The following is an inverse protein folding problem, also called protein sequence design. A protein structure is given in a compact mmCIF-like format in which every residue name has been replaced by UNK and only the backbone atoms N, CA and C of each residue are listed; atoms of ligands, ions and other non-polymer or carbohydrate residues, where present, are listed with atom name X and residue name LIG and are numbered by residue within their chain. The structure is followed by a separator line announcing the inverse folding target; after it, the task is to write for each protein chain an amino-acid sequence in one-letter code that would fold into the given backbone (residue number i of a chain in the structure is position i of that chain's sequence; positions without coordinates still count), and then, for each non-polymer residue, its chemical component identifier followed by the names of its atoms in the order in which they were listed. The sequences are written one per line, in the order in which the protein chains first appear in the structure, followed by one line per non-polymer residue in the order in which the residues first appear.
data_IF_130788932209
#
_entry.id   IF_130788932209
#
_cell.length_a   1.000
_cell.length_b   1.000
_cell.length_c   1.000
_cell.angle_alpha   90.00
_cell.angle_beta   90.00
_cell.angle_gamma   90.00
#
_symmetry.space_group_name_H-M   'P 1'
#
loop_
_entity.id
_entity.type
_entity.pdbx_description
1 polymer ?
#
# COMPACT_ATOMS: atom_id res chain seq x y z
N UNK A 1 -5.01 7.40 26.22
CA UNK A 1 -3.73 7.22 26.69
C UNK A 1 -3.49 7.40 28.63
N UNK A 2 -4.47 7.81 29.12
CA UNK A 2 -4.33 8.37 30.11
C UNK A 2 -4.19 9.83 30.14
N UNK A 3 -3.62 10.73 29.33
CA UNK A 3 -4.07 12.34 29.61
C UNK A 3 -5.67 12.48 29.16
N UNK A 4 -5.78 13.21 30.56
CA UNK A 4 -6.89 14.55 30.56
C UNK A 4 -6.94 15.75 30.87
N UNK A 5 -7.57 16.67 30.67
CA UNK A 5 -7.55 18.10 30.32
C UNK A 5 -8.92 18.86 30.13
N UNK A 6 -9.32 20.38 30.51
CA UNK A 6 -10.38 20.78 29.96
C UNK A 6 -10.64 21.13 28.81
N UNK A 7 -9.33 21.14 27.92
CA UNK A 7 -9.13 21.73 26.99
C UNK A 7 -8.25 20.64 26.04
N UNK A 8 -8.62 20.34 24.80
CA UNK A 8 -7.71 19.83 23.79
C UNK A 8 -6.05 20.74 23.87
N UNK A 9 -5.88 21.70 23.73
CA UNK A 9 -4.60 22.40 23.60
C UNK A 9 -4.56 22.17 25.58
N UNK A 10 -5.07 22.21 25.96
CA UNK A 10 -4.08 21.61 27.57
C UNK A 10 -3.69 20.10 27.29
N UNK A 11 -4.16 19.05 26.64
CA UNK A 11 -4.23 17.76 26.32
C UNK A 11 -3.03 17.57 25.25
N UNK A 12 -2.62 18.36 24.72
CA UNK A 12 -1.38 18.67 24.13
C UNK A 12 -0.22 19.25 24.89
N UNK A 13 -0.62 20.34 25.37
CA UNK A 13 0.80 21.09 26.01
C UNK A 13 1.25 19.42 26.80
N UNK A 14 0.05 18.67 27.93
CA UNK A 14 0.74 17.96 29.02
C UNK A 14 1.13 16.88 27.90
N UNK A 15 0.94 16.18 26.85
CA UNK A 15 1.84 15.28 25.85
C UNK A 15 2.84 15.31 25.53
N UNK A 16 2.72 17.20 24.85
CA UNK A 16 4.12 17.19 24.46
C UNK A 16 5.19 17.39 25.93
N UNK A 17 4.81 17.84 26.74
CA UNK A 17 5.84 17.59 28.25
C UNK A 17 5.87 16.51 28.91
N UNK A 18 5.00 15.75 28.81
CA UNK A 18 5.09 14.41 29.61
C UNK A 18 5.56 12.88 28.86
N UNK A 19 5.38 13.16 27.39
CA UNK A 19 5.23 12.12 26.53
C UNK A 19 5.14 12.86 25.13
N UNK A 20 6.38 13.47 24.17
CA UNK A 20 6.43 13.83 23.04
C UNK A 20 6.46 13.41 22.17
N UNK A 21 6.91 11.59 22.56
CA UNK A 21 7.05 10.85 21.31
C UNK A 21 5.52 9.92 20.98
N UNK A 22 4.26 10.28 22.54
CA UNK A 22 3.01 9.85 21.66
C UNK A 22 2.30 11.04 20.89
N UNK A 23 2.70 11.78 21.61
CA UNK A 23 2.07 13.29 20.56
C UNK A 23 2.78 13.16 19.13
N UNK A 24 3.95 12.85 18.90
CA UNK A 24 4.67 12.37 17.39
C UNK A 24 3.39 11.38 16.78
N UNK A 25 3.27 9.88 17.51
CA UNK A 25 3.01 8.91 17.27
C UNK A 25 1.55 9.44 16.65
N UNK A 26 1.04 10.01 17.80
CA UNK A 26 -1.24 10.43 16.90
C UNK A 26 -0.65 11.54 15.42
N UNK A 27 0.36 12.24 15.34
CA UNK A 27 0.61 13.14 14.07
C UNK A 27 1.34 12.75 13.01
N UNK A 28 1.00 11.12 13.43
CA UNK A 28 1.95 10.76 11.92
C UNK A 28 1.10 11.00 10.69
N UNK A 29 1.57 11.20 9.33
CA UNK A 29 0.75 11.36 8.46
C UNK A 29 1.43 10.09 7.38
N UNK A 30 1.09 9.44 8.13
CA UNK A 30 1.27 7.41 7.54
C UNK A 30 0.23 7.05 6.93
N UNK A 31 -0.82 7.60 6.94
CA UNK A 31 -1.95 7.58 6.12
C UNK A 31 -2.03 7.41 4.70
N UNK A 32 -0.81 8.73 4.62
CA UNK A 32 -0.54 8.58 3.01
C UNK A 32 0.23 7.64 2.01
N UNK A 33 0.46 6.63 2.63
CA UNK A 33 0.79 5.42 2.39
C UNK A 33 -0.28 4.35 2.50
N UNK A 34 -1.28 4.97 1.18
CA UNK A 34 -2.34 3.79 0.95
C UNK A 34 -2.38 2.27 0.29
N UNK A 35 -1.59 1.99 -0.26
CA UNK A 35 -0.84 0.42 -0.19
C UNK A 35 -1.28 -0.28 0.97
N UNK A 36 -1.12 0.04 2.42
CA UNK A 36 -1.59 -0.53 3.40
C UNK A 36 -3.08 -0.09 4.17
N UNK A 37 -3.40 0.72 3.29
CA UNK A 37 -4.99 1.08 3.86
C UNK A 37 -5.80 -0.13 3.85
N UNK A 38 -6.08 -0.91 2.67
CA UNK A 38 -7.05 -2.34 2.57
C UNK A 38 -6.16 -3.52 1.92
N UNK A 39 -6.55 -4.77 1.71
CA UNK A 39 -6.63 -5.54 0.84
C UNK A 39 -7.94 -5.21 0.02
N UNK A 40 -7.93 -5.36 -1.50
CA UNK A 40 -8.93 -5.33 -2.57
C UNK A 40 -8.89 -6.77 -3.55
N UNK A 41 -10.42 -7.32 -2.98
CA UNK A 41 -10.63 -8.06 -4.29
C UNK A 41 -11.57 -7.66 -5.42
N UNK A 42 -10.94 -7.54 -6.46
CA UNK A 42 -11.98 -7.37 -7.99
C UNK A 42 -13.20 -8.38 -7.73
N UNK A 43 -14.38 -7.91 -8.08
CA UNK A 43 -15.48 -8.09 -8.40
C UNK A 43 -15.40 -9.56 -9.67
N UNK A 44 -14.54 -9.80 -10.17
CA UNK A 44 -14.26 -11.01 -10.92
C UNK A 44 -13.80 -12.39 -10.40
N UNK A 45 -13.03 -12.00 -9.35
CA UNK A 45 -12.42 -13.02 -8.43
C UNK A 45 -13.57 -13.44 -7.33
N UNK A 46 -14.24 -12.50 -7.11
CA UNK A 46 -14.88 -13.28 -5.75
C UNK A 46 -16.32 -14.04 -5.68
N UNK A 47 -17.05 -14.55 -4.96
CA UNK A 47 -17.79 -15.63 -5.28
C UNK A 47 -19.18 -15.16 -5.99
N UNK A 48 -19.38 -13.84 -5.56
CA UNK A 48 -20.73 -12.84 -5.52
C UNK A 48 -20.92 -12.11 -6.36
N UNK A 49 -19.68 -12.06 -7.31
CA UNK A 49 -19.45 -10.70 -8.29
C UNK A 49 -19.35 -9.54 -7.67
N UNK A 50 -19.17 -9.17 -6.00
CA UNK A 50 -18.58 -7.83 -5.77
C UNK A 50 -16.93 -7.47 -5.53
N UNK A 51 -16.93 -6.31 -5.51
CA UNK A 51 -15.76 -5.89 -4.81
C UNK A 51 -15.42 -5.85 -3.62
N UNK A 52 -14.78 -7.01 -3.08
CA UNK A 52 -14.53 -7.06 -1.68
C UNK A 52 -13.28 -6.08 -0.97
N UNK A 53 -13.77 -5.16 0.30
CA UNK A 53 -12.68 -4.50 1.01
C UNK A 53 -12.75 -4.55 2.54
N UNK A 54 -11.15 -5.24 2.65
CA UNK A 54 -11.14 -5.45 4.12
C UNK A 54 -9.87 -3.94 4.64
N UNK A 55 -10.28 -3.29 5.36
CA UNK A 55 -9.64 -2.60 5.88
C UNK A 55 -8.15 -3.08 6.66
N UNK A 56 -6.63 -3.04 6.60
CA UNK A 56 -5.72 -3.34 7.27
C UNK A 56 -5.61 -3.30 8.42
N UNK A 57 -5.62 -4.26 9.48
CA UNK A 57 -5.78 -3.30 10.70
C UNK A 57 -4.21 -2.98 11.51
N UNK A 58 -3.07 -3.10 10.68
CA UNK A 58 -1.71 -2.52 10.92
C UNK A 58 -1.12 -2.29 12.73
N UNK A 59 -1.02 -3.39 12.95
CA UNK A 59 -1.50 -3.44 14.91
C UNK A 59 0.46 -3.61 15.00
N UNK A 60 1.09 -3.78 14.07
CA UNK A 60 2.64 -3.95 14.07
C UNK A 60 3.27 -2.21 14.70
N UNK A 61 2.72 -1.12 14.01
CA UNK A 61 3.05 0.03 14.67
C UNK A 61 2.09 1.19 15.05
N UNK A 62 2.32 1.28 16.53
CA UNK A 62 0.80 2.01 16.90
C UNK A 62 0.36 3.57 16.39
N UNK A 63 1.48 4.04 15.57
CA UNK A 63 0.91 5.41 14.87
C UNK A 63 0.15 5.12 13.69
N UNK A 64 0.28 4.07 13.51
CA UNK A 64 -0.92 3.08 11.79
C UNK A 64 -1.65 2.20 12.69
N UNK A 65 -2.12 1.94 13.78
CA UNK A 65 -3.12 1.12 13.82
C UNK A 65 -4.19 2.17 14.37
N UNK A 66 -4.00 3.46 13.95
CA UNK A 66 -5.07 4.72 14.91
C UNK A 66 -5.35 4.99 13.35
N UNK A 67 -5.01 4.54 12.37
CA UNK A 67 -5.46 4.66 10.86
C UNK A 67 -6.74 4.60 10.36
N UNK A 68 -7.20 2.95 11.31
CA UNK A 68 -7.95 2.02 10.60
C UNK A 68 -9.71 2.18 10.45
N UNK A 69 -10.56 2.96 11.32
CA UNK A 69 -11.71 3.72 11.83
C UNK A 69 -12.01 4.51 10.65
N UNK A 70 -10.93 5.63 10.55
CA UNK A 70 -10.72 6.55 9.72
C UNK A 70 -10.62 6.02 7.81
N UNK A 71 -9.62 5.41 7.90
CA UNK A 71 -9.51 4.41 6.47
C UNK A 71 -10.55 3.71 6.21
N UNK A 72 -11.39 3.24 7.22
CA UNK A 72 -12.80 2.37 6.74
C UNK A 72 -13.65 3.03 6.30
N UNK A 73 -14.01 4.37 7.08
CA UNK A 73 -14.93 5.19 6.53
C UNK A 73 -14.77 6.22 5.46
N UNK A 74 -13.54 6.32 5.06
CA UNK A 74 -12.71 6.69 3.79
C UNK A 74 -13.20 5.54 2.66
N UNK A 75 -12.84 4.97 2.78
CA UNK A 75 -13.13 3.69 1.73
C UNK A 75 -14.76 2.98 1.61
N UNK A 76 -15.48 3.55 2.83
CA UNK A 76 -16.26 3.27 2.29
C UNK A 76 -17.56 4.01 1.64
N UNK A 77 -16.81 5.74 1.99
CA UNK A 77 -17.72 6.83 1.09
C UNK A 77 -17.13 6.94 -0.06
N UNK A 78 -15.67 6.44 -0.23
CA UNK A 78 -15.51 6.76 -2.21
C UNK A 78 -15.82 5.10 -2.98
N UNK A 79 -16.08 4.09 -2.18
CA UNK A 79 -16.41 2.63 -2.70
C UNK A 79 -17.91 2.46 -2.29
N UNK A 80 -19.10 3.44 -2.19
CA UNK A 80 -20.27 3.53 -1.74
C UNK A 80 -21.08 2.24 -3.32
N UNK A 81 -21.80 1.31 -2.64
CA UNK A 81 -22.23 1.01 -3.52
C UNK A 81 -22.84 -0.69 -3.31
N UNK A 82 -23.92 -0.85 -3.90
CA UNK A 82 -24.40 -2.56 -3.49
C UNK A 82 -23.29 -3.73 -4.22
N UNK A 83 -22.59 -3.12 -5.20
CA UNK A 83 -21.18 -3.90 -5.77
C UNK A 83 -19.83 -3.97 -5.02
N UNK A 84 -19.93 -3.20 -3.71
CA UNK A 84 -18.94 -3.05 -2.47
C UNK A 84 -19.92 -4.30 -1.73
N UNK A 85 -18.21 -4.89 -0.97
CA UNK A 85 -18.62 -5.41 0.53
C UNK A 85 -17.51 -5.20 1.27
N UNK A 86 -18.04 -4.53 2.31
CA UNK A 86 -16.76 -3.76 3.12
C UNK A 86 -17.08 -4.46 4.13
N UNK A 87 -16.01 -5.08 4.46
CA UNK A 87 -15.42 -6.12 5.46
C UNK A 87 -14.89 -5.04 6.95
N UNK A 88 -15.28 -5.69 8.15
CA UNK A 88 -14.40 -4.94 9.43
C UNK A 88 -13.35 -5.05 9.25
N UNK A 89 -11.83 -4.29 9.54
CA UNK A 89 -10.82 -4.99 9.92
C UNK A 89 -10.32 -6.60 10.73
N UNK A 90 -9.36 -7.47 10.37
CA UNK A 90 -9.31 -8.25 11.38
C UNK A 90 -8.71 -7.63 12.70
N UNK A 91 -8.98 -8.83 13.85
CA UNK A 91 -8.72 -8.61 14.97
C UNK A 91 -7.52 -8.10 15.46
N UNK A 92 -6.69 -6.59 16.01
CA UNK A 92 -5.83 -6.60 16.18
C UNK A 92 -5.12 -7.29 17.44
N UNK A 93 -4.58 -8.63 17.03
CA UNK A 93 -4.14 -9.33 17.80
C UNK A 93 -2.80 -9.83 16.40
N UNK A 94 -1.54 -10.29 17.00
CA UNK A 94 -0.53 -10.47 16.38
C UNK A 94 -0.56 -12.01 15.77
N UNK A 95 -1.61 -12.80 15.73
CA UNK A 95 -2.14 -13.39 14.90
C UNK A 95 -2.63 -13.31 13.55
N UNK A 96 -3.36 -11.98 13.89
CA UNK A 96 -4.14 -11.91 12.56
C UNK A 96 -3.03 -10.35 12.29
N UNK A 97 -2.27 -10.02 12.37
CA UNK A 97 -1.22 -8.88 12.07
C UNK A 97 -1.29 -9.05 10.30
N UNK A 98 -2.25 -7.58 9.73
CA UNK A 98 -2.43 -7.76 8.30
C UNK A 98 -1.70 -5.94 7.99
N UNK A 99 -1.06 -5.96 7.04
CA UNK A 99 -0.68 -4.52 6.56
C UNK A 99 -1.05 -4.35 5.32
N UNK A 100 -2.38 -5.11 4.44
CA UNK A 100 -3.11 -4.49 3.41
C UNK A 100 -2.48 -5.23 1.77
N UNK A 101 -2.40 -4.19 1.44
CA UNK A 101 -2.01 -4.13 -0.05
C UNK A 101 -0.82 -4.71 -0.66
N UNK A 102 0.29 -3.98 0.38
CA UNK A 102 1.60 -4.00 0.26
C UNK A 102 2.20 -5.40 0.45
N UNK A 103 0.96 -6.38 0.66
CA UNK A 103 1.78 -7.40 0.79
C UNK A 103 0.45 -8.61 -0.28
N UNK A 104 0.13 -7.82 -1.05
CA UNK A 104 -1.29 -8.42 -1.93
C UNK A 104 -0.84 -8.46 -3.48
N UNK A 105 -0.73 -9.44 -4.52
CA UNK A 105 -0.59 -8.92 -5.96
C UNK A 105 -1.67 -9.58 -7.01
N UNK A 106 -1.76 -8.96 -7.62
CA UNK A 106 -3.22 -9.65 -8.66
C UNK A 106 -2.46 -10.12 -10.31
N UNK A 107 -2.60 -11.60 -10.47
CA UNK A 107 -2.53 -11.42 -11.76
C UNK A 107 -3.22 -11.79 -12.80
N UNK A 108 -3.80 -11.26 -13.47
CA UNK A 108 -4.63 -11.28 -14.84
C UNK A 108 -4.27 -10.88 -16.44
N UNK A 109 -4.99 -11.55 -17.26
CA UNK A 109 -5.09 -10.99 -18.51
C UNK A 109 -5.58 -9.67 -19.07
N UNK A 110 -6.43 -9.49 -18.91
CA UNK A 110 -7.35 -7.91 -18.93
C UNK A 110 -7.90 -8.07 -17.22
N UNK A 111 -7.92 -6.70 -17.36
CA UNK A 111 -8.05 -6.29 -15.67
C UNK A 111 -9.54 -7.11 -15.25
N UNK A 112 -10.26 -6.67 -15.80
CA UNK A 112 -11.77 -7.17 -15.41
C UNK A 112 -12.01 -8.43 -15.91
N UNK A 113 -10.87 -9.79 -16.01
CA UNK A 113 -10.95 -11.03 -16.36
C UNK A 113 -10.31 -11.23 -15.22
N UNK A 114 -11.61 -12.61 -14.66
CA UNK A 114 -10.66 -13.29 -13.44
C UNK A 114 -9.42 -13.67 -12.95
N UNK A 115 -8.95 -13.40 -11.60
CA UNK A 115 -7.38 -13.13 -11.54
C UNK A 115 -6.69 -14.55 -10.54
N UNK A 116 -5.45 -14.43 -10.33
CA UNK A 116 -4.86 -15.19 -9.63
C UNK A 116 -4.34 -14.48 -8.32
N UNK A 117 -4.47 -14.47 -7.15
CA UNK A 117 -4.38 -13.41 -6.22
C UNK A 117 -3.40 -14.09 -4.97
N UNK A 118 -2.31 -13.64 -5.16
CA UNK A 118 -0.85 -13.79 -4.54
C UNK A 118 -0.51 -13.09 -3.13
N UNK A 119 -1.24 -13.74 -1.96
CA UNK A 119 -0.57 -12.87 -0.86
C UNK A 119 0.21 -13.71 0.03
N UNK A 120 1.10 -12.63 0.56
CA UNK A 120 2.72 -12.91 0.78
C UNK A 120 2.45 -12.58 2.88
N UNK A 121 3.22 -13.44 2.98
CA UNK A 121 3.57 -13.55 4.68
C UNK A 121 4.67 -13.17 4.93
N UNK A 122 5.30 -12.82 6.14
CA UNK A 122 6.55 -13.61 6.97
C UNK A 122 6.59 -13.95 8.12
N UNK A 123 5.32 -15.06 8.30
CA UNK A 123 5.67 -15.68 9.74
C UNK A 123 3.99 -16.40 10.04
N UNK A 124 3.77 -17.39 10.31
CA UNK A 124 2.56 -18.31 10.35
C UNK A 124 2.99 -19.05 12.05
N UNK A 125 2.04 -19.57 12.58
CA UNK A 125 1.62 -20.35 13.56
C UNK A 125 2.15 -21.71 13.45
N UNK A 126 1.91 -21.90 11.84
CA UNK A 126 2.66 -23.37 11.27
C UNK A 126 3.47 -23.35 11.54
N UNK A 127 4.28 -22.99 10.77
CA UNK A 127 6.13 -22.80 11.01
C UNK A 127 6.72 -21.82 12.00
N UNK A 128 6.65 -21.33 13.09
CA UNK A 128 7.15 -20.24 13.95
C UNK A 128 8.44 -20.13 13.97
N UNK A 129 9.23 -21.04 13.53
CA UNK A 129 10.60 -21.26 13.27
C UNK A 129 10.79 -20.39 12.14
N UNK A 130 10.40 -20.48 10.91
CA UNK A 130 10.48 -19.76 9.94
C UNK A 130 10.27 -18.07 9.77
N UNK A 131 11.01 -17.60 10.21
CA UNK A 131 10.70 -15.81 10.87
C UNK A 131 11.77 -15.39 10.80
N UNK A 132 11.21 -13.88 10.63
CA UNK A 132 12.89 -13.06 11.20
C UNK A 132 13.52 -13.00 12.34
N UNK A 133 14.47 -12.87 12.28
CA UNK A 133 15.29 -12.64 14.25
C UNK A 133 15.16 -11.16 14.36
N UNK A 134 15.33 -10.30 13.40
CA UNK A 134 16.35 -9.12 13.62
C UNK A 134 15.06 -7.59 13.67
N UNK A 135 14.03 -8.00 12.70
CA UNK A 135 12.68 -7.19 12.44
C UNK A 135 11.33 -7.66 12.51
N UNK A 136 10.54 -7.41 12.91
CA UNK A 136 9.10 -8.12 13.32
C UNK A 136 8.44 -8.70 11.85
N UNK A 137 8.35 -9.49 11.08
CA UNK A 137 7.33 -10.16 10.19
C UNK A 137 5.66 -9.77 10.65
N UNK A 138 5.32 -8.04 9.54
CA UNK A 138 4.13 -7.75 9.90
C UNK A 138 2.86 -8.23 9.63
N UNK A 139 2.85 -9.32 8.51
CA UNK A 139 2.04 -9.98 7.96
C UNK A 139 1.79 -11.44 8.34
N UNK A 140 0.89 -11.96 8.27
CA UNK A 140 1.05 -13.40 8.86
C UNK A 140 -0.37 -13.79 7.99
N UNK A 141 0.04 -15.37 7.84
CA UNK A 141 -0.38 -16.10 6.86
C UNK A 141 -1.96 -16.33 7.41
N UNK A 142 -2.05 -16.13 9.09
CA UNK A 142 -3.96 -16.82 9.00
C UNK A 142 -4.18 -15.22 8.88
N UNK A 143 -3.79 -14.10 8.49
CA UNK A 143 -4.51 -12.85 8.29
C UNK A 143 -4.71 -12.98 7.01
N UNK A 144 -3.74 -13.62 5.77
CA UNK A 144 -3.88 -13.41 4.73
C UNK A 144 -5.14 -14.66 3.95
N UNK A 145 -5.31 -15.92 5.04
CA UNK A 145 -6.36 -16.82 5.05
C UNK A 145 -7.34 -16.28 5.40
N UNK A 146 -7.75 -15.42 6.09
CA UNK A 146 -8.88 -14.99 6.99
C UNK A 146 -9.57 -13.75 5.63
N UNK A 147 -8.52 -13.20 4.95
CA UNK A 147 -9.23 -12.20 4.01
C UNK A 147 -9.23 -12.82 2.90
N UNK A 148 -9.30 -13.64 2.39
CA UNK A 148 -9.00 -14.45 1.08
C UNK A 148 -10.29 -15.37 1.67
N UNK A 149 -10.71 -15.49 2.33
CA UNK A 149 -11.87 -16.45 3.15
C UNK A 149 -13.29 -15.63 3.00
N UNK A 150 -12.46 -14.26 3.64
CA UNK A 150 -13.99 -13.32 3.73
C UNK A 150 -14.07 -12.55 2.04
N UNK A 151 -13.37 -12.44 1.30
CA UNK A 151 -13.49 -11.93 0.14
C UNK A 151 -14.38 -13.11 -0.75
N UNK A 152 -14.12 -14.54 -0.41
CA UNK A 152 -15.11 -15.37 -1.38
C UNK A 152 -13.95 -15.59 -2.43
N UNK A 153 -12.52 -15.66 -2.18
CA UNK A 153 -11.47 -16.07 -3.31
C UNK A 153 -11.68 -17.69 -4.02
N UNK A 154 -11.80 -17.92 -4.80
CA UNK A 154 -11.51 -19.50 -5.32
C UNK A 154 -9.97 -19.87 -4.99
N UNK A 155 -9.94 -20.64 -3.94
CA UNK A 155 -8.89 -21.52 -3.11
C UNK A 155 -7.93 -22.25 -4.53
N UNK A 156 -8.43 -22.38 -5.60
CA UNK A 156 -7.36 -22.86 -6.72
C UNK A 156 -6.89 -21.27 -7.68
N UNK A 157 -7.48 -20.07 -7.05
CA UNK A 157 -6.67 -19.17 -7.94
C UNK A 157 -6.40 -18.33 -6.88
N UNK A 158 -6.15 -19.16 -5.53
CA UNK A 158 -5.54 -17.83 -4.42
C UNK A 158 -3.82 -18.75 -4.21
N UNK A 159 -3.17 -17.86 -4.00
CA UNK A 159 -1.67 -18.62 -3.45
C UNK A 159 -1.23 -17.48 -2.39
N UNK A 160 -0.24 -18.94 -1.29
CA UNK A 160 -0.10 -17.99 -0.48
C UNK A 160 1.50 -18.27 -0.63
N UNK A 161 2.77 -17.24 -0.19
CA UNK A 161 4.03 -17.27 -0.69
C UNK A 161 4.46 -16.54 0.54
N UNK A 162 5.07 -17.56 1.15
CA UNK A 162 6.14 -16.92 2.46
C UNK A 162 7.56 -15.95 2.32
N UNK A 163 7.31 -14.53 2.47
CA UNK A 163 8.66 -13.49 1.95
C UNK A 163 9.66 -14.50 2.95
N UNK A 164 10.66 -14.03 2.19
CA UNK A 164 12.48 -14.44 2.67
C UNK A 164 12.43 -13.67 3.84
N UNK A 165 12.82 -14.64 5.03
CA UNK A 165 12.96 -13.69 6.32
C UNK A 165 14.41 -13.05 6.67
N UNK A 166 15.12 -13.48 5.68
CA UNK A 166 16.50 -13.01 5.61
C UNK A 166 16.51 -11.63 4.83
N UNK A 167 15.40 -11.31 3.99
CA UNK A 167 14.84 -10.05 3.26
C UNK A 167 14.42 -8.96 4.05
N UNK A 168 13.42 -9.52 5.33
CA UNK A 168 12.72 -9.11 6.05
C UNK A 168 14.12 -8.61 7.54
N UNK A 169 14.86 -9.15 7.61
CA UNK A 169 15.67 -8.47 8.63
C UNK A 169 16.94 -7.57 8.10
N UNK A 170 16.45 -7.89 6.43
CA UNK A 170 17.68 -6.39 6.07
C UNK A 170 16.86 -5.48 5.72
N UNK A 171 15.57 -5.56 6.01
CA UNK A 171 14.78 -3.90 5.50
C UNK A 171 13.34 -4.43 4.93
N UNK A 172 13.34 -5.24 4.47
CA UNK A 172 11.75 -5.79 3.24
C UNK A 172 10.83 -5.80 4.40
N UNK A 173 10.16 -4.44 4.72
CA UNK A 173 9.23 -5.24 5.91
C UNK A 173 7.82 -5.37 5.69
N UNK A 174 7.45 -5.04 4.04
CA UNK A 174 6.46 -5.27 2.78
C UNK A 174 6.69 -6.45 1.74
N UNK A 175 6.14 -6.89 0.76
CA UNK A 175 6.25 -7.47 -0.59
C UNK A 175 6.33 -6.40 -1.51
N UNK A 176 6.06 -5.28 -1.35
CA UNK A 176 6.06 -4.37 -2.33
C UNK A 176 7.50 -3.63 -2.41
N UNK A 177 8.43 -3.72 -1.35
CA UNK A 177 10.06 -3.66 -1.39
C UNK A 177 10.91 -4.73 -2.02
N UNK A 178 10.19 -5.90 -2.24
CA UNK A 178 11.36 -6.43 -2.82
C UNK A 178 10.60 -7.34 -4.25
N UNK A 179 9.20 -7.44 -4.47
CA UNK A 179 8.73 -7.73 -5.64
C UNK A 179 6.93 -6.60 -6.11
N UNK A 180 6.77 -6.80 -7.28
CA UNK A 180 6.03 -6.22 -7.87
C UNK A 180 5.42 -6.97 -8.94
N UNK A 181 3.51 -7.37 -9.27
CA UNK A 181 3.36 -7.61 -10.17
C UNK A 181 1.95 -6.76 -10.95
N UNK A 182 1.94 -7.25 -12.16
CA UNK A 182 0.88 -6.59 -13.13
C UNK A 182 0.51 -7.60 -14.33
N UNK A 183 -1.00 -7.47 -14.26
CA UNK A 183 -1.70 -8.24 -15.25
C UNK A 183 -0.99 -9.70 -15.48
N UNK A 184 0.26 -10.01 -16.71
CA UNK A 184 1.00 -11.74 -16.43
C UNK A 184 2.28 -10.84 -15.69
N UNK A 185 2.62 -10.21 -15.36
CA UNK A 185 3.85 -9.95 -14.98
C UNK A 185 4.75 -10.03 -13.45
N UNK A 186 5.52 -10.42 -13.03
CA UNK A 186 6.29 -10.48 -12.00
C UNK A 186 7.35 -9.92 -11.86
N UNK A 187 7.49 -8.75 -11.15
CA UNK A 187 9.07 -7.85 -10.90
C UNK A 187 9.44 -8.86 -10.08
N UNK A 188 10.69 -9.05 -9.34
CA UNK A 188 10.45 -9.39 -8.28
C UNK A 188 12.39 -9.49 -8.09
N UNK A 189 13.34 -9.20 -7.25
CA UNK A 189 14.35 -9.64 -6.57
C UNK A 189 14.52 -11.12 -6.11
N UNK A 190 15.67 -12.01 -6.66
CA UNK A 190 16.59 -13.55 -6.10
C UNK A 190 15.89 -13.98 -4.72
N UNK A 191 16.03 -13.16 -4.25
CA UNK A 191 15.60 -13.34 -2.71
C UNK A 191 14.31 -12.36 -1.84
N UNK A 192 13.23 -12.70 -2.53
CA UNK A 192 12.17 -12.12 -2.24
C UNK A 192 11.09 -13.17 -1.72
N UNK A 193 11.50 -14.37 -1.94
CA UNK A 193 10.63 -15.70 -1.37
C UNK A 193 11.60 -16.31 -0.50
N UNK A 194 10.94 -17.09 0.15
CA UNK A 194 11.87 -18.13 0.59
C UNK A 194 12.19 -19.20 -0.23
N UNK A 195 11.00 -19.61 -1.41
CA UNK A 195 11.53 -20.43 -2.20
C UNK A 195 10.37 -19.88 -3.96
N UNK A 196 11.52 -19.23 -4.42
CA UNK A 196 11.13 -18.59 -5.81
C UNK A 196 10.65 -19.09 -6.90
N UNK A 197 11.30 -20.36 -6.88
CA UNK A 197 10.57 -21.47 -7.97
C UNK A 197 9.28 -21.88 -8.01
N UNK A 198 9.43 -22.45 -6.70
CA UNK A 198 7.93 -23.08 -5.91
C UNK A 198 6.48 -21.72 -6.33
N UNK A 199 6.94 -20.60 -5.89
CA UNK A 199 5.84 -19.42 -5.93
C UNK A 199 5.76 -19.40 -7.69
N UNK A 200 7.04 -19.33 -8.45
CA UNK A 200 6.50 -18.63 -9.95
C UNK A 200 5.61 -20.48 -10.22
N UNK A 201 6.31 -21.47 -10.28
CA UNK A 201 5.67 -23.07 -10.45
C UNK A 201 4.23 -22.83 -10.35
N UNK A 202 3.49 -22.75 -8.70
CA UNK A 202 2.28 -22.57 -8.32
C UNK A 202 1.73 -21.49 -9.20
N UNK A 203 1.92 -20.37 -9.62
CA UNK A 203 1.42 -19.45 -10.32
C UNK A 203 1.22 -19.94 -11.16
N UNK A 204 2.11 -20.62 -12.47
CA UNK A 204 2.08 -20.60 -13.72
C UNK A 204 1.08 -22.02 -13.96
N UNK A 205 1.02 -22.68 -12.63
CA UNK A 205 -0.10 -24.36 -12.35
C UNK A 205 -1.53 -23.32 -12.24
N UNK A 206 -1.75 -22.14 -11.77
CA UNK A 206 -3.24 -21.59 -12.04
C UNK A 206 -3.32 -20.45 -12.80
N UNK A 207 -2.19 -19.93 -13.49
CA UNK A 207 -2.79 -18.80 -14.54
C UNK A 207 -2.95 -19.25 -15.26
N UNK A 208 -4.24 -19.28 -16.18
CA UNK A 208 -4.66 -19.69 -17.22
C UNK A 208 -5.05 -18.87 -18.59
N UNK A 209 -4.57 -17.75 -18.60
CA UNK A 209 -4.87 -16.44 -19.52
C UNK A 209 -3.59 -16.27 -20.33
N UNK A 210 -2.83 -16.85 -20.44
CA UNK A 210 -1.72 -17.39 -21.48
C UNK A 210 0.16 -17.75 -20.34
N UNK A 211 1.12 -17.19 -20.86
CA UNK A 211 2.07 -16.97 -20.29
C UNK A 211 2.04 -15.78 -18.83
N UNK A 212 2.74 -16.34 -17.89
CA UNK A 212 3.74 -15.23 -17.09
C UNK A 212 4.59 -14.85 -17.02
N UNK A 213 5.20 -13.88 -17.02
CA UNK A 213 6.50 -13.39 -17.50
C UNK A 213 7.19 -13.39 -16.29
N UNK A 214 7.93 -13.36 -16.04
CA UNK A 214 8.78 -13.50 -14.48
C UNK A 214 10.30 -12.53 -14.57
N UNK A 215 10.39 -11.63 -14.40
CA UNK A 215 11.22 -10.64 -14.45
C UNK A 215 11.91 -10.92 -12.96
N UNK A 216 13.01 -11.85 -12.64
CA UNK A 216 13.95 -12.20 -11.71
C UNK A 216 15.46 -11.26 -11.88
N UNK A 217 15.65 -10.50 -10.79
CA UNK A 217 16.66 -9.54 -10.11
C UNK A 217 17.72 -10.38 -9.81
N UNK A 218 18.92 -11.00 -10.45
CA UNK A 218 19.63 -11.39 -9.59
C UNK A 218 20.40 -10.38 -8.71
N UNK A 219 20.83 -11.40 -7.26
CA UNK A 219 21.89 -10.62 -6.77
C UNK A 219 23.33 -9.72 -7.06
N UNK A 220 23.98 -10.46 -8.19
CA UNK A 220 24.80 -10.01 -8.88
C UNK A 220 24.61 -8.80 -9.45
N UNK A 221 23.22 -8.41 -9.94
CA UNK A 221 23.58 -7.49 -10.55
C UNK A 221 22.70 -6.46 -9.94
N UNK A 222 22.00 -6.60 -9.02
CA UNK A 222 21.46 -5.36 -7.84
C UNK A 222 21.40 -6.20 -6.21
N UNK A 223 22.43 -5.57 -6.21
CA UNK A 223 22.50 -6.26 -4.14
C UNK A 223 20.95 -5.84 -3.34
N UNK A 224 20.88 -6.98 -2.70
CA UNK A 224 19.72 -6.64 -1.81
C UNK A 224 19.66 -5.03 -1.23
N UNK A 225 20.40 -5.00 -0.95
CA UNK A 225 20.84 -3.31 0.17
C UNK A 225 20.68 -2.55 -1.07
N UNK A 226 21.21 -2.70 -2.33
CA UNK A 226 20.92 -1.47 -3.29
C UNK A 226 19.33 -1.57 -3.43
N UNK A 227 18.54 -2.58 -3.92
CA UNK A 227 17.48 -2.78 -4.26
C UNK A 227 16.03 -2.26 -2.77
N UNK A 228 16.93 -2.55 -1.73
CA UNK A 228 16.16 -1.44 -0.59
C UNK A 228 16.07 -0.14 -0.46
N UNK A 229 17.75 0.51 -0.56
CA UNK A 229 17.91 1.53 -0.88
C UNK A 229 17.59 2.32 -1.22
N UNK A 230 17.65 1.64 -2.92
CA UNK A 230 16.55 2.53 -3.90
C UNK A 230 15.51 2.35 -4.36
N UNK A 231 14.37 1.46 -3.80
CA UNK A 231 13.14 1.00 -3.70
C UNK A 231 12.58 0.63 -5.21
N UNK A 232 14.19 0.21 -5.32
CA UNK A 232 13.22 -0.42 -7.35
C UNK A 232 12.29 -0.96 -7.25
N UNK A 233 11.58 -2.32 -6.27
CA UNK A 233 10.81 -2.55 -6.12
C UNK A 233 9.50 -2.01 -5.44
N UNK A 234 9.56 -0.70 -5.21
CA UNK A 234 8.21 -0.29 -4.64
C UNK A 234 7.84 0.73 -5.84
N UNK A 235 8.04 0.25 -6.80
CA UNK A 235 7.90 0.51 -8.37
C UNK A 235 6.19 0.32 -8.65
N UNK A 236 5.83 1.22 -9.35
CA UNK A 236 4.25 1.08 -10.17
C UNK A 236 4.56 0.20 -11.45
N UNK A 237 4.13 -0.71 -11.39
CA UNK A 237 4.38 -1.11 -13.02
C UNK A 237 2.48 -0.98 -13.39
N UNK A 238 2.81 -0.47 -14.99
CA UNK A 238 1.64 -0.02 -15.75
C UNK A 238 1.47 -0.55 -16.66
N UNK A 239 0.10 -0.89 -17.10
CA UNK A 239 -0.42 -0.91 -18.50
C UNK A 239 -1.01 -0.07 -19.21
N UNK A 240 -0.10 1.04 -19.99
CA UNK A 240 -0.51 2.04 -20.52
C UNK A 240 -1.22 1.89 -21.92
N UNK A 241 -2.58 2.47 -22.19
CA UNK A 241 -3.36 2.18 -23.42
C UNK A 241 -2.63 2.05 -24.49
N UNK A 242 -3.03 1.90 -25.80
CA UNK A 242 -1.80 1.93 -26.67
C UNK A 242 -0.29 1.62 -27.03
N UNK A 243 0.41 0.93 -25.69
CA UNK A 243 1.56 0.85 -25.10
C UNK A 243 1.58 -0.56 -25.33
N UNK A 244 2.93 -1.18 -26.06
CA UNK A 244 3.38 -2.75 -26.03
C UNK A 244 4.03 -2.49 -24.74
N UNK A 245 4.19 -3.79 -24.07
CA UNK A 245 4.70 -3.31 -22.62
C UNK A 245 4.71 -2.79 -21.30
N UNK A 246 5.14 -3.45 -20.32
CA UNK A 246 5.24 -2.23 -18.92
C UNK A 246 5.52 -0.85 -18.98
N UNK A 247 5.21 -0.26 -18.58
CA UNK A 247 5.69 1.50 -17.60
C UNK A 247 6.35 1.35 -16.61
N UNK A 248 7.51 1.24 -16.11
CA UNK A 248 7.90 1.01 -14.63
C UNK A 248 8.06 2.51 -13.86
N UNK A 249 7.45 2.70 -13.18
CA UNK A 249 7.60 3.92 -12.26
C UNK A 249 8.51 3.80 -11.15
N UNK A 250 9.31 4.49 -11.16
CA UNK A 250 10.43 3.94 -9.96
C UNK A 250 10.66 5.54 -9.23
N UNK A 251 11.13 5.62 -8.21
CA UNK A 251 11.52 7.02 -7.65
C UNK A 251 12.87 7.42 -8.08
N UNK A 252 13.34 8.70 -8.16
CA UNK A 252 14.93 9.07 -8.45
C UNK A 252 16.24 8.35 -7.80
N UNK A 253 16.24 7.73 -6.52
CA UNK A 253 17.13 7.20 -6.11
C UNK A 253 17.38 5.81 -6.48
N UNK A 254 16.66 5.24 -7.59
CA UNK A 254 17.11 4.40 -8.39
C UNK A 254 17.71 4.95 -9.51
N UNK A 255 17.74 5.95 -9.93
CA UNK A 255 18.94 6.91 -10.78
C UNK A 255 20.13 6.81 -10.05
N UNK A 256 20.44 7.40 -8.95
CA UNK A 256 21.55 7.45 -7.91
C UNK A 256 22.00 6.28 -7.50
N UNK A 257 21.38 5.35 -7.25
CA UNK A 257 22.30 3.97 -7.30
C UNK A 257 22.70 3.36 -8.49
N UNK A 258 24.11 3.48 -9.56
CA UNK A 258 24.78 3.11 -9.96
C UNK A 258 24.23 1.43 -10.50
N UNK A 259 24.45 0.34 -9.59
CA UNK A 259 24.11 -0.99 -9.89
C UNK A 259 22.55 -1.14 -10.71
N UNK A 260 21.23 -0.11 -10.01
CA UNK A 260 20.38 -0.15 -10.02
C UNK A 260 19.63 0.92 -11.02
N UNK A 261 20.52 2.23 -11.76
CA UNK A 261 20.25 2.41 -12.72
C UNK A 261 20.76 1.93 -13.64
N UNK A 262 21.91 1.16 -13.96
CA UNK A 262 22.40 -0.07 -15.05
C UNK A 262 21.56 -0.89 -15.43
N UNK A 263 21.27 -1.67 -14.63
CA UNK A 263 19.72 -2.82 -14.64
C UNK A 263 18.84 -2.08 -15.32
N UNK A 264 18.13 -1.00 -15.01
CA UNK A 264 16.94 -0.57 -15.47
C UNK A 264 17.21 -0.24 -16.71
N UNK A 265 18.34 0.76 -17.23
CA UNK A 265 18.48 1.15 -18.22
C UNK A 265 18.73 -0.24 -19.43
N UNK A 266 19.32 -1.33 -18.70
CA UNK A 266 19.74 -2.83 -19.65
C UNK A 266 18.14 -3.36 -19.90
N UNK A 267 17.65 -2.83 -18.57
CA UNK A 267 15.97 -3.97 -18.82
C UNK A 267 15.20 -3.14 -19.35
N UNK A 268 15.16 -2.10 -20.09
CA UNK A 268 14.41 -1.18 -20.68
C UNK A 268 14.98 -1.12 -22.09
N UNK A 269 16.10 -1.59 -22.48
CA UNK A 269 16.80 -1.28 -24.02
C UNK A 269 16.64 -2.69 -24.19
N UNK A 270 16.86 -4.30 -23.42
CA UNK A 270 16.14 -5.56 -23.83
C UNK A 270 15.42 -6.34 -23.69
N UNK A 271 14.37 -6.02 -23.09
CA UNK A 271 13.49 -7.12 -22.24
C UNK A 271 12.39 -6.42 -22.75
N UNK A 272 11.82 -7.25 -23.90
CA UNK A 272 10.82 -6.58 -24.85
C UNK A 272 9.12 -6.60 -23.43
N UNK A 273 9.51 -7.24 -22.38
CA UNK A 273 7.90 -6.88 -21.30
C UNK A 273 7.71 -5.59 -20.74
N UNK A 274 9.31 -4.90 -21.11
CA UNK A 274 8.90 -3.36 -20.93
C UNK A 274 9.26 -2.67 -21.37
N UNK A 275 8.47 -1.20 -21.94
CA UNK A 275 8.30 -0.40 -22.35
C UNK A 275 9.16 0.77 -22.33
N UNK A 276 8.95 0.98 -21.02
CA UNK A 276 10.00 2.41 -20.59
C UNK A 276 10.33 2.29 -19.14
N UNK A 277 11.28 2.99 -18.42
CA UNK A 277 11.66 3.14 -17.29
C UNK A 277 11.27 5.11 -16.49
N UNK A 278 10.01 5.48 -15.97
CA UNK A 278 9.96 6.92 -15.66
C UNK A 278 10.56 7.10 -14.05
N UNK A 279 10.80 7.96 -13.66
CA UNK A 279 11.48 8.57 -12.71
C UNK A 279 11.01 9.28 -12.17
N UNK A 280 10.67 9.49 -10.45
CA UNK A 280 9.65 10.75 -10.45
C UNK A 280 11.02 11.01 -8.53
N UNK A 281 10.56 12.62 -8.32
CA UNK A 281 10.92 13.07 -6.87
C UNK A 281 10.65 12.55 -6.26
N UNK A 282 9.99 11.69 -5.02
CA UNK A 282 9.41 11.71 -4.39
C UNK A 282 9.92 11.15 -2.75
N UNK A 283 11.26 12.80 -2.88
CA UNK A 283 11.98 12.88 -1.98
C UNK A 283 11.65 12.85 -0.41
N UNK A 284 10.73 13.55 -0.22
CA UNK A 284 9.61 13.40 1.46
C UNK A 284 9.05 12.05 1.42
N UNK A 285 8.55 11.38 0.96
CA UNK A 285 7.60 10.25 1.21
C UNK A 285 9.01 9.13 1.01
N UNK A 286 10.03 9.28 0.40
CA UNK A 286 11.34 8.30 0.28
C UNK A 286 11.87 8.43 1.71
N UNK A 287 11.95 9.65 2.08
CA UNK A 287 13.03 9.73 3.63
C UNK A 287 12.31 8.97 4.78
N UNK A 288 11.06 8.87 4.08
CA UNK A 288 9.83 8.08 5.51
C UNK A 288 9.68 6.75 5.20
N UNK A 289 10.25 6.39 4.37
CA UNK A 289 10.30 4.74 3.46
C UNK A 289 8.98 4.58 3.08
N UNK A 290 8.66 5.30 2.08
CA UNK A 290 7.59 5.18 0.98
C UNK A 290 7.46 5.63 -0.13
N UNK A 291 7.79 4.46 -1.52
CA UNK A 291 8.07 5.06 -2.81
C UNK A 291 6.70 5.25 -3.54
N UNK A 292 7.06 4.82 -4.83
CA UNK A 292 5.70 5.22 -5.96
C UNK A 292 4.53 4.36 -5.61
N UNK A 293 5.00 2.69 -5.17
CA UNK A 293 4.02 1.85 -4.65
C UNK A 293 3.20 2.18 -3.13
N UNK A 294 4.02 2.08 -2.63
CA UNK A 294 3.24 2.66 -1.02
C UNK A 294 2.30 3.75 -0.96
N UNK A 295 2.52 4.98 -1.77
CA UNK A 295 1.70 5.68 -1.99
C UNK A 295 0.17 5.60 -3.18
N UNK A 296 -0.16 4.29 -3.38
CA UNK A 296 -1.21 4.51 -3.92
C UNK A 296 -1.63 2.77 -3.35
N UNK A 297 -2.81 2.49 -3.69
CA UNK A 297 -3.82 1.54 -3.86
C UNK A 297 -4.52 1.18 -5.13
N UNK A 298 -4.17 -0.46 -5.29
CA UNK A 298 -4.99 -0.59 -6.80
C UNK A 298 -6.18 -1.00 -6.38
N UNK A 299 -7.07 -0.64 -7.31
CA UNK A 299 -8.82 -0.87 -6.93
C UNK A 299 -8.57 -1.15 -8.60
N UNK A 300 -9.56 -2.41 -9.13
CA UNK A 300 -10.41 -2.96 -10.35
C UNK A 300 -11.58 -1.96 -10.50
N UNK A 301 -11.92 -0.97 -11.30
CA UNK A 301 -12.85 -0.72 -11.17
C UNK A 301 -13.67 -1.13 -12.81
N UNK A 302 -14.55 -0.93 -13.26
CA UNK A 302 -15.87 -1.14 -14.46
C UNK A 302 -15.88 0.11 -14.38
N UNK A 303 -16.38 0.53 -15.68
CA UNK A 303 -16.57 1.97 -16.18
C UNK A 303 -17.74 2.23 -15.36
N UNK A 304 -18.68 1.56 -15.00
CA UNK A 304 -20.21 1.71 -14.92
C UNK A 304 -20.02 1.84 -12.96
N UNK A 305 -18.96 1.14 -12.59
CA UNK A 305 -18.64 1.99 -11.09
C UNK A 305 -17.93 2.84 -11.05
N UNK A 306 -16.80 3.59 -11.77
CA UNK A 306 -16.54 4.91 -11.73
C UNK A 306 -17.63 5.80 -12.02
N UNK A 307 -18.09 5.80 -12.88
CA UNK A 307 -19.24 6.37 -13.55
C UNK A 307 -20.50 6.71 -11.99
N UNK A 308 -20.43 5.91 -11.17
CA UNK A 308 -21.66 5.71 -10.13
C UNK A 308 -20.90 6.36 -9.06
N UNK A 309 -19.21 6.61 -8.78
CA UNK A 309 -18.85 6.95 -8.07
C UNK A 309 -19.35 8.50 -7.69
N UNK A 310 -19.99 8.50 -6.10
CA UNK A 310 -20.73 9.53 -5.87
C UNK A 310 -19.49 10.92 -5.25
N UNK A 311 -18.55 10.32 -4.84
CA UNK A 311 -17.04 11.18 -4.69
C UNK A 311 -16.52 11.74 -5.86
N UNK A 312 -15.42 12.90 -5.61
CA UNK A 312 -14.81 13.99 -6.42
C UNK A 312 -13.61 12.95 -6.53
N UNK A 313 -13.05 12.50 -6.12
CA UNK A 313 -11.84 11.54 -6.19
C UNK A 313 -11.20 11.15 -7.59
N UNK A 314 -11.61 10.99 -8.91
CA UNK A 314 -10.90 10.53 -10.09
C UNK A 314 -9.96 12.11 -10.64
N UNK A 315 -8.71 12.10 -10.45
CA UNK A 315 -8.14 12.92 -10.73
C UNK A 315 -8.67 13.52 -11.87
N UNK A 316 -8.77 14.89 -12.11
CA UNK A 316 -9.01 15.74 -13.23
C UNK A 316 -8.45 17.05 -13.35
N UNK A 317 -8.04 17.78 -14.52
CA UNK A 317 -7.29 18.94 -14.33
C UNK A 317 -7.42 19.85 -13.61
N UNK A 318 -8.97 20.36 -13.44
CA UNK A 318 -10.00 21.09 -12.22
C UNK A 318 -9.45 20.23 -10.89
N UNK A 319 -9.72 19.20 -11.19
CA UNK A 319 -10.11 18.72 -9.41
C UNK A 319 -8.28 18.43 -8.86
N UNK A 320 -6.87 18.66 -9.74
CA UNK A 320 -5.88 18.58 -9.72
C UNK A 320 -5.35 20.52 -8.92
N UNK A 321 -6.09 21.51 -10.07
CA UNK A 321 -5.67 22.81 -9.77
C UNK A 321 -6.49 23.36 -8.57
N UNK A 322 -7.70 22.61 -7.97
CA UNK A 322 -8.60 22.78 -6.81
C UNK A 322 -7.39 22.10 -5.51
N UNK A 323 -7.21 21.24 -5.77
CA UNK A 323 -6.41 20.16 -4.52
C UNK A 323 -5.23 21.04 -4.56
N UNK A 324 -4.32 21.32 -5.33
CA UNK A 324 -3.19 22.31 -5.28
C UNK A 324 -3.54 23.84 -4.65
N UNK A 325 -4.22 24.36 -5.05
CA UNK A 325 -5.07 25.83 -4.24
C UNK A 325 -5.33 25.57 -2.75
N UNK A 326 -5.84 24.12 -2.25
CA UNK A 326 -5.98 24.01 -1.27
C UNK A 326 -4.86 23.71 -0.54
N UNK A 327 -3.71 23.25 -0.91
CA UNK A 327 -2.72 22.44 -0.64
C UNK A 327 -1.82 23.70 0.04
N UNK A 328 -1.45 25.32 -0.82
CA UNK A 328 -0.88 25.47 -0.92
C UNK A 328 -1.69 26.84 0.01
N UNK A 329 -3.20 26.55 0.20
CA UNK A 329 -3.47 27.69 1.61
C UNK A 329 -3.72 26.95 2.49
N UNK A 330 -3.22 25.50 3.24
CA UNK A 330 -3.16 24.76 3.85
C UNK A 330 -1.91 24.22 4.91
N UNK A 331 -1.42 24.15 3.74
CA UNK A 331 -0.24 23.20 4.32
C UNK A 331 1.04 24.23 4.76
N UNK A 332 1.89 23.99 5.94
CA UNK A 332 2.79 24.78 6.46
C UNK A 332 4.32 24.12 5.71
N UNK A 333 5.23 25.12 5.09
CA UNK A 333 6.34 24.92 4.10
C UNK A 333 7.26 24.25 5.27
N UNK A 334 7.54 24.31 6.35
CA UNK A 334 8.02 23.54 7.06
C UNK A 334 7.46 23.08 8.62
N UNK A 335 8.12 22.46 9.29
CA UNK A 335 7.27 21.19 10.24
C UNK A 335 8.35 20.53 10.72
N UNK A 336 8.59 20.56 12.01
CA UNK A 336 9.73 20.03 13.16
C UNK A 336 8.79 19.74 14.32
N UNK A 337 9.75 18.49 14.99
CA UNK A 337 9.10 18.08 16.18
C UNK A 337 8.56 18.94 17.08
N UNK A 338 8.92 20.02 17.42
CA UNK A 338 8.32 21.24 18.41
C UNK A 338 7.41 21.22 17.79
N UNK A 339 7.10 21.77 16.26
CA UNK A 339 5.95 22.25 16.03
C UNK A 339 4.19 21.47 16.55
N UNK A 340 4.23 20.64 16.98
CA UNK A 340 3.47 19.49 17.03
C UNK A 340 2.63 19.56 18.42
N UNK A 341 3.21 20.37 19.78
CA UNK A 341 3.21 21.13 20.54
C UNK A 341 2.07 22.60 20.32
N UNK A 342 2.21 23.20 18.99
CA UNK A 342 1.36 24.14 18.93
C UNK A 342 -0.33 24.14 18.99
N UNK A 343 -0.79 24.19 19.40
CA UNK A 343 -2.57 24.07 19.54
C UNK A 343 -3.05 24.47 17.87
N UNK A 344 -2.44 25.56 17.49
CA UNK A 344 -2.97 26.20 16.33
C UNK A 344 -2.98 25.13 15.50
N UNK A 345 -1.97 24.33 14.92
CA UNK A 345 -1.65 22.73 14.19
C UNK A 345 -2.88 22.31 13.98
N UNK A 346 -3.22 22.02 15.39
CA UNK A 346 -5.32 20.91 15.72
C UNK A 346 -6.07 21.63 14.22
N UNK A 347 -6.08 22.55 14.64
CA UNK A 347 -7.14 23.49 14.32
C UNK A 347 -7.22 23.99 12.77
N UNK A 348 -5.87 24.17 12.54
CA UNK A 348 -5.40 24.42 10.98
C UNK A 348 -5.50 22.96 10.46
N UNK A 349 -4.82 21.90 11.10
CA UNK A 349 -5.51 20.80 10.30
C UNK A 349 -6.97 20.02 10.27
N UNK A 350 -7.21 20.51 11.07
CA UNK A 350 -9.27 20.08 11.41
C UNK A 350 -10.27 21.24 10.11
N UNK A 351 -9.65 22.29 10.30
CA UNK A 351 -10.60 23.37 8.72
C UNK A 351 -9.60 22.75 7.65
N UNK A 352 -8.28 22.39 7.24
CA UNK A 352 -8.27 21.98 6.24
C UNK A 352 -8.57 20.77 5.98
N UNK A 353 -8.87 19.37 7.04
CA UNK A 353 -9.60 18.17 6.58
C UNK A 353 -11.24 18.33 6.43
N UNK A 354 -11.49 19.34 6.82
CA UNK A 354 -13.08 19.57 6.74
C UNK A 354 -13.56 20.49 5.61
N UNK A 355 -12.43 21.42 5.31
CA UNK A 355 -12.74 21.87 3.49
C UNK A 355 -12.83 20.90 2.63
N UNK A 356 -11.52 20.00 2.97
CA UNK A 356 -11.05 19.08 1.61
C UNK A 356 -12.47 17.79 1.96
N UNK A 357 -13.08 17.51 3.46
CA UNK A 357 -13.73 16.51 2.73
C UNK A 357 -15.29 16.78 1.94
N UNK A 358 -15.44 18.29 2.13
CA UNK A 358 -16.75 18.80 1.02
C UNK A 358 -15.67 18.75 -0.01
N UNK A 359 -14.62 19.43 -0.63
CA UNK A 359 -13.98 19.36 -1.91
C UNK A 359 -14.24 18.17 -2.73
N UNK A 360 -13.42 17.27 -1.94
CA UNK A 360 -13.93 15.70 -2.93
C UNK A 360 -15.28 14.37 -2.28
N UNK A 361 -16.20 15.37 -1.92
CA UNK A 361 -17.56 14.92 -1.66
C UNK A 361 -17.32 13.54 -0.79
N UNK A 362 -16.82 13.73 0.44
CA UNK A 362 -16.47 12.56 1.19
C UNK A 362 -17.38 12.55 2.17
N UNK A 363 -18.39 13.78 2.38
CA UNK A 363 -18.99 13.55 3.68
C UNK A 363 -17.99 13.74 5.32
N UNK A 364 -18.95 13.43 6.28
CA UNK A 364 -17.98 13.07 7.28
C UNK A 364 -17.40 12.18 7.83
N UNK A 365 -16.31 12.02 7.37
CA UNK A 365 -15.42 10.87 7.56
C UNK A 365 -14.73 10.87 8.38
N UNK A 366 -13.87 12.05 9.36
CA UNK A 366 -13.38 12.46 10.25
C UNK A 366 -14.25 12.37 11.57
N UNK A 367 -13.62 11.79 12.62
CA UNK A 367 -13.79 11.65 13.67
C UNK A 367 -14.76 13.39 14.88
N UNK A 368 -13.89 14.36 14.35
CA UNK A 368 -14.14 15.67 14.82
C UNK A 368 -15.41 16.09 14.41
N UNK A 369 -15.87 15.68 13.15
CA UNK A 369 -17.15 15.94 12.16
C UNK A 369 -18.29 15.16 12.31
N UNK A 370 -17.71 14.05 13.26
CA UNK A 370 -19.11 13.22 13.49
C UNK A 370 -20.27 13.76 15.10
N UNK A 371 -19.49 14.44 15.64
CA UNK A 371 -20.39 15.14 16.59
C UNK A 371 -21.09 16.77 16.80
#
# INVERSE_FOLDING_TARGET
MGFNAATEAEIIAKVAQEAPQKLASAYSASSKWVANAATISPYADTADGKTHITPANLTSMFHRSIEVDTTSRVLKSIFAGDEYEHHPPLSADSTLSDEGAANHTRFCGAYGDPGVELFVFGSSKKNPYLAPEKFPARQTLEACQSIASNHGLASSKTIFAQQNPKAIDAGVFHNDVIAVGNRNLLFYHEQAFVNNSEVCDQLSAVFDQGELIFIEVPKAQVSLKDAIASYLFNSQLLSVPSTEGTTIIVPTECRDIESVHDYLNKLEAENSAIDRVMYFDLRQSMNNGGGPACLRLRVVMSEEQIDSCGTNVFLTDLLYEQLKTWIEAHYRESLVPEDLADPALLEECRRALDELSELLKLGSVYDFQLN
#
